data_IF_195406467829
#
_entry.id   IF_195406467829
#
_cell.length_a   1.000
_cell.length_b   1.000
_cell.length_c   1.000
_cell.angle_alpha   90.00
_cell.angle_beta   90.00
_cell.angle_gamma   90.00
#
_symmetry.space_group_name_H-M   'P 1'
#
loop_
_entity.id
_entity.type
_entity.pdbx_description
1 polymer ?
#
# COMPACT_ATOMS: atom_id res chain seq x y z
N UNK A 1 19.42 -9.78 -1.47
CA UNK A 1 19.57 -8.69 -2.32
C UNK A 1 20.68 -8.60 -3.44
N UNK A 2 21.49 -9.05 -3.52
CA UNK A 2 22.12 -9.75 -4.62
C UNK A 2 21.54 -9.99 -5.83
N UNK A 3 20.74 -10.82 -5.91
CA UNK A 3 20.01 -11.07 -6.91
C UNK A 3 18.87 -10.21 -7.52
N UNK A 4 18.56 -9.58 -7.11
CA UNK A 4 17.87 -8.43 -7.12
C UNK A 4 18.75 -7.01 -8.10
N UNK A 5 19.77 -6.95 -7.21
CA UNK A 5 20.93 -6.09 -8.32
C UNK A 5 21.16 -6.70 -9.26
N UNK A 6 21.65 -7.99 -9.36
CA UNK A 6 22.12 -8.45 -10.37
C UNK A 6 20.73 -8.72 -11.24
N UNK A 7 19.80 -9.09 -11.14
CA UNK A 7 18.75 -9.02 -12.42
C UNK A 7 18.24 -7.37 -12.94
N UNK A 8 18.28 -6.58 -12.17
CA UNK A 8 18.39 -5.01 -12.98
C UNK A 8 20.26 -4.77 -13.56
N UNK A 9 21.10 -5.30 -13.43
CA UNK A 9 22.29 -5.27 -14.28
C UNK A 9 21.58 -5.64 -15.69
N UNK A 10 21.35 -6.94 -15.54
CA UNK A 10 20.85 -7.90 -16.84
C UNK A 10 19.92 -7.24 -17.36
N UNK A 11 18.33 -6.12 -16.82
CA UNK A 11 17.55 -6.06 -17.20
C UNK A 11 17.05 -4.98 -16.40
N UNK A 12 17.95 -3.78 -16.81
CA UNK A 12 17.12 -2.17 -16.29
C UNK A 12 15.98 -1.72 -16.38
N UNK A 13 15.44 -2.28 -17.23
CA UNK A 13 14.49 -1.57 -17.24
C UNK A 13 12.77 -2.88 -16.65
N UNK A 14 13.36 -3.49 -16.29
CA UNK A 14 12.44 -4.70 -15.05
C UNK A 14 11.17 -4.10 -14.32
N UNK A 15 10.60 -3.36 -14.14
CA UNK A 15 9.70 -3.17 -13.10
C UNK A 15 9.71 -3.93 -11.70
N UNK A 16 9.70 -5.32 -12.19
CA UNK A 16 9.67 -6.08 -10.76
C UNK A 16 10.74 -6.58 -9.97
N UNK A 17 11.62 -6.17 -10.76
CA UNK A 17 13.44 -6.45 -10.19
C UNK A 17 13.51 -5.37 -9.03
N UNK A 18 13.29 -3.57 -9.24
CA UNK A 18 12.69 -2.83 -8.63
C UNK A 18 12.63 -3.05 -7.67
N UNK A 19 10.77 -3.40 -7.46
CA UNK A 19 9.68 -3.84 -7.08
C UNK A 19 10.22 -4.57 -5.76
N UNK A 20 10.94 -5.92 -5.65
CA UNK A 20 11.51 -6.97 -5.19
C UNK A 20 12.22 -6.13 -4.38
N UNK A 21 13.63 -5.99 -5.30
CA UNK A 21 14.25 -4.87 -3.74
C UNK A 21 13.77 -4.17 -3.39
N UNK A 22 13.03 -3.07 -3.70
CA UNK A 22 12.35 -2.27 -2.68
C UNK A 22 11.71 -2.87 -1.72
N UNK A 23 10.70 -3.89 -1.80
CA UNK A 23 10.19 -4.90 -0.85
C UNK A 23 11.63 -5.72 0.35
N UNK A 24 12.37 -5.80 -0.05
CA UNK A 24 13.81 -6.06 0.45
C UNK A 24 14.62 -5.31 1.04
N UNK A 25 14.15 -3.77 0.98
CA UNK A 25 14.94 -3.10 1.71
C UNK A 25 13.94 -2.55 2.96
N UNK A 26 12.84 -2.56 2.60
CA UNK A 26 11.65 -2.16 3.23
C UNK A 26 11.61 -3.36 4.56
N UNK A 27 11.54 -4.36 4.19
CA UNK A 27 11.65 -5.72 4.75
C UNK A 27 12.88 -5.38 6.03
N UNK A 28 14.53 -4.89 5.73
CA UNK A 28 15.06 -4.81 6.48
C UNK A 28 15.30 -3.57 7.24
N UNK A 29 14.31 -2.26 7.38
CA UNK A 29 14.20 -1.37 7.60
C UNK A 29 14.84 0.20 6.56
N UNK A 30 15.38 -0.23 5.44
CA UNK A 30 16.12 0.60 5.17
C UNK A 30 14.51 1.50 4.13
N UNK A 31 13.59 2.05 4.91
CA UNK A 31 12.92 2.45 4.08
C UNK A 31 12.42 3.38 3.34
N UNK A 32 13.79 4.22 3.47
CA UNK A 32 13.75 5.62 2.11
C UNK A 32 14.30 4.79 0.89
N UNK A 33 15.05 3.66 1.14
CA UNK A 33 15.76 3.37 -0.30
C UNK A 33 14.80 1.81 -0.66
N UNK A 34 13.91 1.95 -0.12
CA UNK A 34 12.35 1.29 -0.98
C UNK A 34 11.86 1.84 -1.56
N UNK A 35 11.49 3.10 -0.71
CA UNK A 35 10.90 4.30 -1.79
C UNK A 35 11.34 4.49 -2.80
N UNK A 36 12.57 4.72 -3.26
CA UNK A 36 13.62 5.10 -4.37
C UNK A 36 13.44 3.68 -5.46
N UNK A 37 13.05 2.77 -4.71
CA UNK A 37 12.95 1.12 -5.55
C UNK A 37 11.69 1.21 -6.52
N UNK A 38 10.46 1.37 -5.38
CA UNK A 38 9.25 1.71 -5.50
C UNK A 38 8.47 2.66 -6.99
N UNK A 39 10.03 4.17 -6.78
CA UNK A 39 9.59 4.93 -7.67
C UNK A 39 10.16 4.85 -9.08
N UNK A 40 11.12 3.98 -8.90
CA UNK A 40 11.64 3.25 -10.48
C UNK A 40 10.75 2.28 -10.59
N UNK A 41 10.03 1.13 -10.13
CA UNK A 41 9.56 0.75 -10.64
C UNK A 41 7.66 1.22 -11.18
N UNK A 42 7.52 2.47 -10.43
CA UNK A 42 6.39 3.50 -11.05
C UNK A 42 6.67 4.05 -12.29
N UNK A 43 7.94 4.25 -12.38
CA UNK A 43 8.78 4.97 -13.78
C UNK A 43 8.73 4.51 -14.94
N UNK A 44 8.99 2.90 -14.85
CA UNK A 44 8.93 1.48 -15.25
C UNK A 44 7.55 0.63 -15.92
N UNK A 45 6.60 0.94 -15.32
CA UNK A 45 5.80 0.26 -15.55
C UNK A 45 4.38 0.90 -14.45
N UNK A 46 3.73 1.86 -14.93
CA UNK A 46 2.77 3.01 -14.08
C UNK A 46 1.33 2.24 -13.87
N UNK A 47 1.01 1.04 -14.69
CA UNK A 47 -0.06 0.78 -14.76
C UNK A 47 0.08 -0.43 -13.45
N UNK A 48 0.64 -0.96 -12.91
CA UNK A 48 0.61 -2.17 -12.10
C UNK A 48 0.48 -0.93 -10.68
N UNK A 49 -0.55 -1.81 -10.07
CA UNK A 49 -0.93 -1.36 -8.26
C UNK A 49 0.33 -1.50 -7.46
N UNK A 50 0.82 -2.54 -7.25
CA UNK A 50 1.47 -2.55 -5.80
C UNK A 50 2.86 -2.04 -5.69
N UNK A 51 3.23 -1.68 -6.75
CA UNK A 51 4.32 -0.74 -6.46
C UNK A 51 4.21 0.75 -5.92
N UNK A 52 2.60 1.12 -6.27
CA UNK A 52 2.17 2.44 -5.61
C UNK A 52 1.88 1.99 -4.05
N UNK A 53 0.72 0.72 -4.22
CA UNK A 53 0.68 0.36 -2.72
C UNK A 53 1.69 0.28 -2.08
N UNK A 54 3.03 -0.26 -2.02
CA UNK A 54 3.92 -1.17 -1.20
C UNK A 54 4.76 0.60 -1.08
N UNK A 55 4.63 1.28 -2.24
CA UNK A 55 5.30 3.00 -1.78
C UNK A 55 4.74 3.58 -0.80
N UNK A 56 3.44 3.71 -0.02
CA UNK A 56 2.62 3.98 0.71
C UNK A 56 2.54 3.23 1.79
N UNK A 57 2.64 2.23 1.67
CA UNK A 57 2.94 1.62 3.07
C UNK A 57 4.39 1.97 3.65
N UNK A 58 5.34 2.56 2.77
CA UNK A 58 6.83 2.91 3.19
C UNK A 58 6.67 4.29 3.71
N UNK A 59 5.61 5.04 2.83
CA UNK A 59 5.02 6.77 3.30
C UNK A 59 4.63 6.40 4.47
N UNK A 60 3.43 5.59 4.78
CA UNK A 60 2.95 5.84 6.06
C UNK A 60 4.22 5.28 7.15
N UNK A 61 5.09 4.40 7.21
CA UNK A 61 5.92 3.99 8.04
C UNK A 61 6.94 5.01 8.56
N UNK A 62 6.82 6.23 7.45
CA UNK A 62 7.77 7.36 7.82
C UNK A 62 6.97 8.67 8.24
N UNK A 63 5.46 8.53 8.45
CA UNK A 63 4.77 9.37 8.57
C UNK A 63 4.41 10.49 7.40
N UNK A 64 4.46 10.62 6.90
CA UNK A 64 3.90 10.53 5.47
C UNK A 64 2.53 9.94 4.66
N UNK A 65 1.65 10.70 5.91
CA UNK A 65 -0.04 10.56 5.83
C UNK A 65 -0.46 10.34 4.19
N UNK A 66 -0.04 11.66 3.77
CA UNK A 66 -0.36 12.35 2.77
C UNK A 66 0.00 11.48 1.32
N UNK A 67 0.97 11.48 1.97
CA UNK A 67 1.61 11.31 0.23
C UNK A 67 1.44 9.68 0.52
N UNK A 68 1.29 9.11 1.25
CA UNK A 68 0.48 7.70 1.28
C UNK A 68 -0.81 7.42 0.75
N UNK A 69 -1.75 8.04 1.07
CA UNK A 69 -3.26 8.15 0.43
C UNK A 69 -2.99 8.65 -0.79
N UNK A 70 -2.00 9.76 -0.84
CA UNK A 70 -1.49 9.50 -3.06
C UNK A 70 -1.77 7.89 -3.45
N UNK A 71 -0.66 7.85 -2.71
CA UNK A 71 -0.40 6.45 -3.05
C UNK A 71 -1.35 5.33 -2.98
N UNK A 72 -2.02 4.74 -2.20
CA UNK A 72 -3.03 3.87 -1.95
C UNK A 72 -4.40 4.32 -2.93
N UNK A 73 -4.63 5.52 -3.54
CA UNK A 73 -5.36 6.06 -4.52
C UNK A 73 -5.18 5.82 -6.13
N UNK A 74 -4.11 5.82 -6.27
CA UNK A 74 -3.39 5.49 -7.99
C UNK A 74 -3.68 3.83 -7.32
N UNK A 75 -2.83 2.73 -6.66
CA UNK A 75 -3.20 1.48 -6.57
C UNK A 75 -4.52 0.90 -6.21
N UNK A 76 -5.61 2.18 -5.79
CA UNK A 76 -6.97 1.58 -5.86
C UNK A 76 -7.67 2.18 -7.45
N UNK A 77 -7.07 2.75 -8.28
CA UNK A 77 -7.63 3.14 -9.72
C UNK A 77 -6.94 2.13 -10.54
N UNK A 78 -6.07 1.37 -10.43
CA UNK A 78 -5.61 0.34 -11.02
C UNK A 78 -5.70 -1.23 -10.45
N UNK A 79 -6.45 -1.16 -9.61
CA UNK A 79 -7.07 -2.57 -8.91
C UNK A 79 -7.75 -1.74 -7.55
N UNK A 80 -9.01 -1.81 -7.88
CA UNK A 80 -10.22 -1.53 -7.37
C UNK A 80 -10.73 -2.42 -6.20
N UNK A 81 -10.41 -3.90 -6.57
CA UNK A 81 -10.33 -5.04 -6.11
C UNK A 81 -10.08 -5.49 -4.43
N UNK A 82 -8.52 -4.89 -4.34
CA UNK A 82 -7.39 -4.70 -3.72
C UNK A 82 -7.67 -4.54 -2.03
N UNK A 83 -8.51 -4.78 -1.01
CA UNK A 83 -8.86 -4.69 -0.38
C UNK A 83 -7.74 -4.03 0.90
N UNK A 84 -7.25 -4.62 0.70
CA UNK A 84 -6.09 -4.18 1.84
C UNK A 84 -5.38 -2.43 1.68
N UNK A 85 -5.63 -1.85 0.34
CA UNK A 85 -5.10 -0.71 -0.20
C UNK A 85 -6.38 -0.39 0.65
N UNK A 86 -7.79 -0.16 0.46
CA UNK A 86 -8.38 0.73 1.18
C UNK A 86 -8.29 0.41 2.64
N UNK A 87 -7.71 -0.62 3.00
CA UNK A 87 -7.98 -0.72 5.09
C UNK A 87 -6.73 0.20 5.37
N UNK A 88 -5.37 0.03 4.54
CA UNK A 88 -4.67 1.03 5.07
C UNK A 88 -4.93 2.86 4.60
N UNK A 89 -5.33 2.92 3.47
CA UNK A 89 -5.75 4.09 3.26
C UNK A 89 -6.74 4.78 4.15
N UNK A 90 -7.69 3.94 4.82
CA UNK A 90 -8.11 4.36 5.72
C UNK A 90 -7.42 4.79 6.92
N UNK A 91 -6.61 3.46 7.51
CA UNK A 91 -5.66 4.08 8.58
C UNK A 91 -5.17 5.29 8.39
N UNK A 92 -4.31 5.43 7.47
CA UNK A 92 -4.09 7.28 6.63
C UNK A 92 -4.60 8.29 7.06
N UNK A 93 -5.89 7.85 6.67
CA UNK A 93 -7.06 8.67 7.31
C UNK A 93 -7.86 9.31 8.84
N UNK A 94 -7.19 8.04 9.32
CA UNK A 94 -7.39 8.59 10.58
C UNK A 94 -6.31 8.60 11.24
N UNK A 95 -5.20 8.89 10.97
CA UNK A 95 -3.86 9.34 11.39
C UNK A 95 -4.05 10.83 10.88
N UNK A 96 -4.84 11.19 10.47
CA UNK A 96 -4.91 12.74 9.79
C UNK A 96 -6.61 13.68 10.39
N UNK A 97 -7.12 12.51 11.25
CA UNK A 97 -8.44 13.03 11.35
C UNK A 97 -9.48 12.73 10.62
N UNK A 98 -9.40 12.29 9.45
CA UNK A 98 -10.26 12.46 8.09
C UNK A 98 -11.27 11.36 8.24
N UNK A 99 -11.64 11.37 9.25
CA UNK A 99 -12.81 10.27 10.21
C UNK A 99 -14.15 10.01 9.12
N UNK A 100 -14.54 10.65 7.91
CA UNK A 100 -15.69 9.98 7.36
C UNK A 100 -14.88 9.71 6.09
N UNK A 101 -13.72 9.74 5.38
CA UNK A 101 -12.71 8.79 4.82
C UNK A 101 -12.79 7.51 5.24
N UNK A 102 -12.08 7.70 6.57
CA UNK A 102 -11.50 6.75 6.99
C UNK A 102 -12.69 5.36 6.98
N UNK A 103 -14.07 5.86 7.38
CA UNK A 103 -14.97 4.73 7.16
C UNK A 103 -15.57 4.61 6.04
N UNK A 104 -15.56 5.58 5.08
CA UNK A 104 -16.00 4.83 3.80
C UNK A 104 -14.87 3.79 3.38
N UNK A 105 -13.33 3.79 3.48
CA UNK A 105 -12.31 3.05 3.21
C UNK A 105 -12.65 1.79 3.59
N UNK A 106 -13.12 1.77 5.08
CA UNK A 106 -12.90 0.30 6.06
C UNK A 106 -14.26 -0.02 5.47
N UNK A 107 -15.45 0.35 5.18
CA UNK A 107 -16.71 -0.28 4.82
C UNK A 107 -16.22 -1.11 3.43
N UNK A 108 -15.41 -0.34 2.59
CA UNK A 108 -15.27 -1.08 1.13
C UNK A 108 -13.75 -2.01 1.78
N UNK A 109 -13.17 -2.11 2.10
CA UNK A 109 -12.03 -3.05 2.51
C UNK A 109 -12.62 -4.47 3.37
N UNK A 110 -14.18 -3.95 4.49
CA UNK A 110 -14.65 -5.15 4.82
C UNK A 110 -15.55 -5.78 3.70
N UNK A 111 -15.97 -5.09 2.85
CA UNK A 111 -16.84 -6.11 1.63
C UNK A 111 -16.06 -6.74 0.73
N UNK A 112 -14.88 -6.00 0.18
CA UNK A 112 -14.27 -6.80 -0.74
C UNK A 112 -13.58 -8.01 0.09
N UNK A 113 -13.03 -7.65 1.31
CA UNK A 113 -12.45 -9.36 2.26
C UNK A 113 -13.68 -9.80 2.36
N UNK A 114 -15.07 -9.45 2.48
CA UNK A 114 -15.53 -10.90 2.90
C UNK A 114 -15.86 -11.62 1.76
N UNK A 115 -16.26 -10.75 0.45
CA UNK A 115 -16.16 -11.27 -1.05
C UNK A 115 -15.14 -12.53 -1.24
N UNK A 116 -14.18 -11.75 -0.62
CA UNK A 116 -12.86 -12.85 -0.80
C UNK A 116 -12.64 -13.84 -0.25
N UNK A 117 -13.71 -13.86 0.90
CA UNK A 117 -13.13 -15.20 1.84
C UNK A 117 -12.48 -14.92 2.80
N UNK A 118 -11.90 -13.31 3.06
CA UNK A 118 -10.80 -13.46 4.23
C UNK A 118 -10.96 -12.65 5.19
N UNK A 119 -11.16 -13.90 6.03
CA UNK A 119 -11.82 -13.62 7.46
C UNK A 119 -10.80 -12.25 8.30
N UNK A 120 -9.62 -12.16 8.38
CA UNK A 120 -9.11 -11.97 9.11
C UNK A 120 -8.88 -10.39 9.30
N UNK A 121 -9.09 -9.85 7.81
CA UNK A 121 -9.06 -9.07 7.08
C UNK A 121 -10.43 -8.11 7.55
N UNK A 122 -11.24 -9.02 7.00
CA UNK A 122 -12.65 -8.66 7.20
C UNK A 122 -12.73 -7.66 8.48
N UNK A 123 -12.35 -8.97 9.71
CA UNK A 123 -12.72 -8.69 11.52
C UNK A 123 -12.00 -7.16 11.62
N UNK A 124 -10.14 -7.64 11.16
CA UNK A 124 -9.46 -6.16 11.28
C UNK A 124 -10.32 -4.57 11.13
N UNK A 125 -11.11 -4.99 9.47
CA UNK A 125 -11.69 -3.57 9.29
C UNK A 125 -12.82 -3.11 9.43
N UNK A 126 -13.65 -4.36 10.66
CA UNK A 126 -14.73 -4.18 11.32
C UNK A 126 -14.35 -3.76 12.69
N UNK A 127 -13.31 -4.19 13.30
CA UNK A 127 -12.65 -3.60 14.52
C UNK A 127 -12.69 -2.09 14.26
N UNK A 128 -11.79 -2.09 13.77
CA UNK A 128 -11.84 -0.21 13.38
C UNK A 128 -13.11 0.44 13.26
N UNK A 129 -13.76 -0.02 12.55
CA UNK A 129 -15.12 0.61 11.98
C UNK A 129 -16.10 0.91 13.65
N UNK A 130 -15.94 0.03 14.43
CA UNK A 130 -16.49 -0.12 15.56
C UNK A 130 -16.09 1.20 16.49
N UNK A 131 -14.35 1.25 16.18
CA UNK A 131 -14.03 1.97 17.37
C UNK A 131 -14.29 3.35 16.54
N UNK A 132 -14.52 3.55 15.76
CA UNK A 132 -14.69 4.72 15.02
C UNK A 132 -15.84 5.56 14.97
N UNK A 133 -17.00 4.70 15.30
CA UNK A 133 -18.34 4.98 15.46
C UNK A 133 -18.54 5.25 17.17
N UNK A 134 -17.59 4.71 17.70
CA UNK A 134 -17.85 4.90 18.99
C UNK A 134 -17.85 6.32 20.11
N UNK A 135 -16.65 6.78 19.34
CA UNK A 135 -16.34 8.47 19.53
C UNK A 135 -17.14 9.64 18.91
#
# INVERSE_FOLDING_TARGET
MDDCTQAINLRPNHSLAYQNRGLARHRRGNIRGAIEDYNVAIQLNPDKAEPFYNRGLARQELGDNEGAIADYTQAIERNPNHALVYYHQALAHIELNNQQQAIQDLQQAAQLCLNQNRLTCYKDAQDQLNQLESE
#
